data_IF_951870354813
#
_entry.id   IF_951870354813
#
_cell.length_a   1.000
_cell.length_b   1.000
_cell.length_c   1.000
_cell.angle_alpha   90.00
_cell.angle_beta   90.00
_cell.angle_gamma   90.00
#
_symmetry.space_group_name_H-M   'P 1'
#
loop_
_entity.id
_entity.type
_entity.pdbx_description
1 polymer ?
#
# COMPACT_ATOMS: atom_id res chain seq x y z
N UNK A 1 -23.92 -6.39 -3.99
CA UNK A 1 -23.47 -5.32 -4.06
C UNK A 1 -23.64 -6.02 -5.54
N UNK A 2 -23.28 -4.55 -6.74
CA UNK A 2 -23.36 -5.14 -8.07
C UNK A 2 -21.59 -4.95 -8.43
N UNK A 3 -21.66 -6.09 -9.52
CA UNK A 3 -19.92 -6.18 -9.92
C UNK A 3 -19.86 -5.32 -11.30
N UNK A 4 -18.73 -4.38 -10.84
CA UNK A 4 -18.54 -3.20 -11.95
C UNK A 4 -17.49 -3.76 -13.08
N UNK A 5 -16.17 -4.75 -12.22
CA UNK A 5 -15.22 -5.39 -13.40
C UNK A 5 -15.51 -6.98 -12.73
N UNK A 6 -14.93 -8.09 -13.70
CA UNK A 6 -15.20 -9.24 -13.15
C UNK A 6 -13.40 -10.02 -14.24
N UNK A 7 -13.19 -10.42 -13.21
CA UNK A 7 -11.40 -11.21 -14.22
C UNK A 7 -11.48 -12.28 -13.91
N UNK A 8 -11.90 -13.24 -14.87
CA UNK A 8 -12.07 -14.59 -15.12
C UNK A 8 -10.89 -15.50 -15.24
N UNK A 9 -10.42 -16.11 -14.94
CA UNK A 9 -9.65 -17.18 -14.94
C UNK A 9 -8.00 -16.60 -16.40
N UNK A 10 -7.96 -15.14 -15.81
CA UNK A 10 -7.25 -14.91 -16.95
C UNK A 10 -5.70 -15.19 -16.51
N UNK A 11 -5.12 -15.81 -17.57
CA UNK A 11 -3.67 -16.10 -18.14
C UNK A 11 -3.16 -15.15 -19.19
N UNK A 12 -1.67 -14.55 -19.02
CA UNK A 12 -1.06 -13.95 -19.71
C UNK A 12 0.10 -14.94 -20.27
N UNK A 13 1.15 -15.35 -20.95
CA UNK A 13 1.87 -15.82 -21.25
C UNK A 13 2.54 -14.91 -22.65
N UNK A 14 3.84 -14.21 -22.74
CA UNK A 14 4.88 -13.88 -23.31
C UNK A 14 5.31 -14.95 -23.80
N UNK A 15 5.90 -14.84 -25.72
CA UNK A 15 7.00 -15.46 -26.35
C UNK A 15 8.55 -14.48 -26.08
N UNK A 16 8.81 -15.00 -25.51
CA UNK A 16 10.46 -14.19 -25.83
C UNK A 16 11.63 -14.92 -26.66
N UNK A 17 11.56 -14.74 -27.62
CA UNK A 17 12.84 -15.13 -28.65
C UNK A 17 14.28 -14.27 -28.25
N UNK A 18 14.74 -15.10 -28.24
CA UNK A 18 16.57 -14.57 -28.41
C UNK A 18 16.87 -14.36 -29.34
N UNK A 19 16.31 -14.38 -30.67
CA UNK A 19 16.89 -13.21 -31.86
C UNK A 19 15.30 -13.02 -32.31
N UNK A 20 15.57 -12.30 -33.80
CA UNK A 20 14.32 -11.70 -34.41
C UNK A 20 13.97 -12.45 -35.60
N UNK A 21 15.49 -13.53 -35.55
CA UNK A 21 15.14 -15.00 -36.54
C UNK A 21 14.83 -15.82 -35.92
N UNK A 22 14.84 -15.86 -34.91
CA UNK A 22 13.84 -17.21 -34.11
C UNK A 22 12.35 -16.81 -34.24
N UNK A 23 11.77 -15.82 -34.43
CA UNK A 23 10.79 -15.53 -35.28
C UNK A 23 10.46 -15.68 -36.25
N UNK A 24 11.32 -15.69 -37.21
CA UNK A 24 10.93 -16.10 -38.69
C UNK A 24 11.11 -17.23 -39.09
N UNK A 25 11.88 -18.07 -38.07
CA UNK A 25 12.40 -19.41 -38.88
C UNK A 25 11.46 -20.25 -37.50
N UNK A 26 10.18 -20.15 -36.69
CA UNK A 26 9.45 -20.50 -36.13
C UNK A 26 8.32 -20.80 -37.02
N UNK A 27 8.13 -19.53 -37.52
CA UNK A 27 7.29 -19.25 -38.68
C UNK A 27 6.77 -20.69 -40.07
N UNK A 28 8.34 -20.67 -40.17
CA UNK A 28 8.82 -21.74 -41.43
C UNK A 28 8.96 -23.13 -40.86
N UNK A 29 9.51 -23.59 -40.04
CA UNK A 29 9.94 -24.26 -39.42
C UNK A 29 9.05 -25.17 -38.34
N UNK A 30 7.58 -24.82 -37.93
CA UNK A 30 6.85 -25.19 -37.18
C UNK A 30 7.52 -25.98 -36.06
N UNK A 31 8.77 -25.78 -35.90
CA UNK A 31 9.35 -25.90 -34.52
C UNK A 31 9.33 -24.60 -33.19
N UNK A 32 9.13 -24.74 -32.21
CA UNK A 32 9.23 -23.42 -31.41
C UNK A 32 10.32 -23.59 -30.76
N UNK A 33 10.51 -21.88 -31.00
CA UNK A 33 12.15 -20.84 -30.54
C UNK A 33 12.60 -20.14 -29.69
N UNK A 34 10.82 -20.22 -29.01
CA UNK A 34 10.91 -18.88 -27.76
C UNK A 34 10.45 -19.63 -27.09
N UNK A 35 11.24 -18.97 -25.79
CA UNK A 35 10.48 -19.45 -24.31
C UNK A 35 9.48 -18.40 -24.12
N UNK A 36 8.47 -19.48 -23.05
CA UNK A 36 7.27 -19.01 -22.55
C UNK A 36 7.45 -18.30 -21.08
N UNK A 37 7.01 -17.17 -21.15
CA UNK A 37 7.09 -16.02 -19.67
C UNK A 37 5.70 -16.46 -19.54
N UNK A 38 5.24 -16.86 -18.19
CA UNK A 38 4.09 -16.79 -17.94
C UNK A 38 3.97 -15.60 -17.14
N UNK A 39 3.49 -14.34 -16.99
CA UNK A 39 3.22 -13.20 -16.60
C UNK A 39 1.81 -13.07 -15.53
N UNK A 40 0.84 -13.96 -16.18
CA UNK A 40 -0.62 -13.90 -15.40
C UNK A 40 -0.64 -15.31 -15.18
N UNK A 41 -1.36 -16.01 -14.53
CA UNK A 41 -1.67 -17.48 -14.32
C UNK A 41 -2.76 -17.54 -13.43
N UNK A 42 -3.67 -18.14 -14.41
CA UNK A 42 -5.64 -18.44 -13.80
C UNK A 42 -5.85 -16.87 -12.91
N UNK A 43 -5.95 -15.72 -12.79
CA UNK A 43 -6.48 -14.91 -12.05
C UNK A 43 -7.72 -14.70 -12.67
N UNK A 44 -8.19 -14.78 -10.92
CA UNK A 44 -9.64 -14.38 -10.54
C UNK A 44 -9.79 -13.57 -9.83
N UNK A 45 -10.63 -12.32 -10.17
CA UNK A 45 -11.38 -11.90 -9.27
C UNK A 45 -12.28 -10.89 -9.56
N UNK A 46 -13.03 -9.96 -8.56
CA UNK A 46 -14.66 -9.00 -8.74
C UNK A 46 -13.77 -7.31 -7.70
N UNK A 47 -14.44 -6.94 -8.70
CA UNK A 47 -14.35 -5.40 -8.51
C UNK A 47 -15.73 -4.83 -7.88
N UNK A 48 -16.41 -4.43 -7.18
CA UNK A 48 -17.52 -3.91 -6.62
C UNK A 48 -18.16 -2.45 -6.87
N UNK A 49 -19.28 -2.10 -6.94
CA UNK A 49 -19.57 -0.70 -7.27
C UNK A 49 -18.98 0.15 -5.93
N UNK A 50 -18.21 1.34 -6.16
CA UNK A 50 -17.52 1.62 -5.07
C UNK A 50 -16.47 1.57 -3.82
N UNK A 51 -16.28 0.07 -4.46
CA UNK A 51 -15.01 -0.57 -3.87
C UNK A 51 -13.85 -0.16 -4.36
N UNK A 52 -12.85 0.23 -3.59
CA UNK A 52 -11.27 0.32 -3.52
C UNK A 52 -11.05 -1.05 -3.09
N UNK A 53 -10.20 -1.40 -4.38
CA UNK A 53 -9.48 -2.69 -4.51
C UNK A 53 -8.07 -2.77 -4.40
N UNK A 54 -6.59 -2.97 -3.82
CA UNK A 54 -5.48 -2.72 -3.81
C UNK A 54 -4.92 -3.78 -4.35
N UNK A 55 -4.07 -3.47 -5.11
CA UNK A 55 -3.26 -4.58 -5.35
C UNK A 55 -1.44 -4.73 -5.00
N UNK A 56 -1.33 -5.26 -4.46
CA UNK A 56 0.37 -5.66 -3.83
C UNK A 56 0.68 -6.60 -4.23
N UNK A 57 2.40 -6.57 -4.83
CA UNK A 57 3.49 -7.68 -4.83
C UNK A 57 4.74 -7.29 -5.21
N UNK A 58 5.78 -7.72 -4.92
CA UNK A 58 6.89 -7.76 -5.41
C UNK A 58 6.88 -7.41 -7.00
N UNK A 59 8.10 -6.57 -7.01
CA UNK A 59 8.40 -6.40 -8.86
C UNK A 59 8.79 -7.72 -9.61
N UNK A 60 8.02 -7.88 -10.59
CA UNK A 60 7.94 -8.83 -11.81
C UNK A 60 6.59 -9.68 -11.34
N UNK A 61 5.95 -9.72 -9.83
CA UNK A 61 4.07 -10.36 -9.74
C UNK A 61 3.48 -10.45 -10.75
N UNK A 62 3.70 -9.20 -12.04
CA UNK A 62 2.63 -9.43 -12.61
C UNK A 62 1.38 -8.18 -12.64
N UNK A 63 1.29 -6.99 -11.75
CA UNK A 63 1.02 -6.15 -11.06
C UNK A 63 0.62 -5.39 -12.91
N UNK A 64 1.63 -5.06 -13.02
CA UNK A 64 1.14 -4.48 -14.90
C UNK A 64 0.65 -5.20 -15.75
N UNK A 65 1.17 -5.98 -16.23
CA UNK A 65 0.22 -7.18 -16.73
C UNK A 65 -1.67 -7.56 -16.66
N UNK A 66 -1.22 -7.20 -15.46
CA UNK A 66 -2.66 -7.64 -15.13
C UNK A 66 -3.84 -6.24 -15.32
N UNK A 67 -3.15 -4.96 -14.86
CA UNK A 67 -3.37 -3.81 -15.27
C UNK A 67 -3.79 -3.63 -16.71
N UNK A 68 -2.55 -4.05 -17.74
CA UNK A 68 -2.84 -3.45 -18.87
C UNK A 68 -3.66 -4.65 -19.72
N UNK A 69 -4.12 -5.66 -18.87
CA UNK A 69 -5.18 -6.17 -19.63
C UNK A 69 -6.91 -5.84 -19.15
N UNK A 70 -6.64 -5.46 -17.83
CA UNK A 70 -8.32 -4.14 -17.68
C UNK A 70 -8.27 -3.48 -18.75
N UNK A 71 -7.68 -2.49 -18.78
CA UNK A 71 -7.84 -1.41 -19.47
C UNK A 71 -8.11 -1.61 -21.03
N UNK A 72 -7.25 -3.19 -21.20
CA UNK A 72 -7.42 -3.41 -23.01
C UNK A 72 -6.14 -3.32 -24.05
N UNK A 73 -5.02 -2.90 -23.58
CA UNK A 73 -3.81 -2.41 -23.79
C UNK A 73 -3.09 -3.97 -24.64
N UNK A 74 -3.27 -4.46 -23.35
CA UNK A 74 -2.96 -6.42 -23.82
C UNK A 74 -3.88 -7.49 -23.50
N UNK A 75 -4.23 -8.07 -24.65
CA UNK A 75 -5.22 -8.90 -24.80
C UNK A 75 -4.49 -10.37 -23.59
N UNK A 76 -5.57 -10.82 -22.90
CA UNK A 76 -5.21 -12.09 -22.27
C UNK A 76 -5.23 -12.86 -23.08
N UNK A 77 -4.17 -14.14 -22.71
CA UNK A 77 -3.70 -15.34 -23.89
C UNK A 77 -5.28 -16.04 -23.35
N UNK A 78 -5.12 -16.40 -22.35
CA UNK A 78 -6.62 -16.86 -22.05
C UNK A 78 -7.37 -16.50 -20.83
N UNK A 79 -8.82 -16.93 -20.79
CA UNK A 79 -9.95 -16.21 -19.53
C UNK A 79 -10.37 -14.96 -20.39
N UNK A 80 -11.36 -14.49 -19.58
CA UNK A 80 -11.94 -13.15 -19.87
C UNK A 80 -12.08 -11.84 -18.80
N UNK A 81 -12.50 -10.93 -19.37
CA UNK A 81 -12.39 -9.55 -18.81
C UNK A 81 -13.65 -8.73 -18.74
N UNK A 82 -14.77 -8.86 -18.01
CA UNK A 82 -15.92 -8.07 -18.25
C UNK A 82 -15.84 -6.93 -17.35
N UNK A 83 -16.66 -5.84 -18.17
CA UNK A 83 -16.43 -4.18 -18.22
C UNK A 83 -17.78 -3.79 -18.10
N UNK A 84 -18.48 -3.48 -16.69
CA UNK A 84 -19.41 -2.96 -16.74
C UNK A 84 -19.52 -1.73 -17.04
N UNK A 85 -18.43 -0.66 -17.43
CA UNK A 85 -18.68 0.71 -17.32
C UNK A 85 -17.30 1.04 -18.05
N UNK A 86 -17.76 2.22 -17.78
CA UNK A 86 -15.53 3.17 -18.49
C UNK A 86 -14.84 2.98 -17.35
N UNK A 87 -13.45 2.31 -17.84
CA UNK A 87 -12.53 1.83 -16.75
C UNK A 87 -11.23 2.93 -17.60
N UNK A 88 -10.97 3.76 -16.62
CA UNK A 88 -9.72 5.20 -17.06
C UNK A 88 -8.51 4.47 -16.31
N UNK A 89 -7.17 4.66 -16.93
CA UNK A 89 -6.04 3.83 -16.26
C UNK A 89 -5.19 5.09 -16.06
N UNK A 90 -4.57 5.34 -14.95
CA UNK A 90 -3.59 6.35 -14.79
C UNK A 90 -1.79 5.69 -15.39
N UNK A 91 -1.36 4.42 -15.75
CA UNK A 91 -0.87 3.24 -15.35
C UNK A 91 -0.03 4.18 -16.60
N UNK A 92 0.10 5.28 -17.37
CA UNK A 92 0.93 5.61 -18.69
C UNK A 92 0.38 6.93 -18.44
N UNK A 93 0.53 7.90 -17.64
CA UNK A 93 0.23 8.98 -17.44
C UNK A 93 0.95 9.77 -18.54
N UNK A 94 0.25 10.42 -19.62
CA UNK A 94 1.11 11.15 -20.83
C UNK A 94 1.44 10.18 -21.92
N UNK A 95 1.00 9.15 -21.68
CA UNK A 95 1.49 8.34 -23.20
C UNK A 95 0.50 8.69 -24.30
N UNK A 96 -0.64 9.01 -24.19
CA UNK A 96 -1.56 9.76 -25.19
C UNK A 96 -1.18 10.66 -25.70
N UNK A 97 -0.55 11.31 -25.28
CA UNK A 97 -0.15 13.25 -25.67
C UNK A 97 0.18 13.11 -26.87
N UNK A 98 0.18 14.09 -27.50
CA UNK A 98 0.81 14.65 -28.79
C UNK A 98 1.35 16.15 -28.38
N UNK A 99 3.05 15.20 -28.19
CA UNK A 99 3.66 16.23 -27.71
C UNK A 99 4.09 17.77 -28.47
N UNK A 100 3.44 17.77 -29.61
CA UNK A 100 3.42 18.72 -30.85
C UNK A 100 2.35 19.50 -30.13
N UNK A 101 1.39 19.40 -29.88
CA UNK A 101 0.10 19.38 -29.86
C UNK A 101 -0.30 20.83 -27.93
N UNK A 102 -1.02 21.79 -28.22
CA UNK A 102 -1.04 22.24 -26.61
C UNK A 102 -1.48 21.62 -25.71
N UNK A 103 -1.24 21.89 -24.16
CA UNK A 103 -2.40 21.37 -23.20
C UNK A 103 -3.68 20.94 -23.68
N UNK A 104 -4.25 22.32 -24.11
CA UNK A 104 -5.73 22.34 -24.45
C UNK A 104 -6.17 21.36 -25.40
N UNK A 105 -4.74 21.33 -26.82
CA UNK A 105 -5.33 20.79 -27.49
C UNK A 105 -5.17 18.81 -26.78
N UNK A 106 -4.73 18.73 -26.47
CA UNK A 106 -4.42 17.25 -25.34
C UNK A 106 -5.43 16.91 -24.61
N UNK A 107 -5.98 18.00 -23.67
CA UNK A 107 -7.25 17.21 -23.08
C UNK A 107 -8.33 16.83 -24.41
N UNK A 108 -8.86 17.10 -25.27
CA UNK A 108 -10.03 16.81 -26.15
C UNK A 108 -9.11 15.35 -26.56
N UNK A 109 -7.76 15.33 -27.50
CA UNK A 109 -7.41 13.81 -27.79
C UNK A 109 -7.32 13.11 -26.65
N UNK A 110 -7.11 13.30 -25.22
CA UNK A 110 -7.15 12.85 -24.44
C UNK A 110 -8.36 12.23 -24.05
N UNK A 111 -9.12 13.16 -23.63
CA UNK A 111 -10.46 13.08 -23.78
C UNK A 111 -11.46 11.89 -24.41
N UNK A 112 -11.10 11.66 -25.43
CA UNK A 112 -11.44 11.43 -26.72
C UNK A 112 -11.25 9.84 -26.15
N UNK A 113 -9.97 9.46 -26.47
CA UNK A 113 -9.01 8.29 -25.96
C UNK A 113 -9.61 7.69 -25.11
N UNK A 114 -9.58 8.52 -23.83
CA UNK A 114 -10.63 7.67 -22.77
C UNK A 114 -11.99 7.77 -22.64
N UNK A 115 -13.03 7.51 -23.89
CA UNK A 115 -13.90 7.24 -24.41
C UNK A 115 -14.99 8.87 -23.98
N UNK A 116 -14.39 10.02 -23.41
CA UNK A 116 -15.26 11.04 -23.25
C UNK A 116 -16.04 11.77 -24.71
N UNK A 117 -16.94 12.11 -24.89
CA UNK A 117 -17.39 13.18 -26.01
C UNK A 117 -17.09 14.31 -25.61
N UNK A 118 -17.05 14.94 -27.06
CA UNK A 118 -16.44 16.74 -27.26
C UNK A 118 -17.25 17.39 -26.10
N UNK A 119 -19.16 17.71 -26.54
CA UNK A 119 -19.23 17.58 -25.28
C UNK A 119 -19.52 17.19 -24.03
N UNK A 120 -19.38 16.43 -23.41
CA UNK A 120 -18.74 16.17 -22.38
C UNK A 120 -17.04 16.63 -21.82
N UNK A 121 -16.49 16.95 -22.61
CA UNK A 121 -15.25 17.66 -22.75
C UNK A 121 -15.24 19.28 -22.11
N UNK A 122 -16.38 20.13 -23.54
CA UNK A 122 -16.83 21.54 -23.53
C UNK A 122 -17.20 21.67 -22.05
N UNK A 123 -18.33 20.17 -21.14
CA UNK A 123 -18.96 20.82 -20.27
C UNK A 123 -17.68 21.11 -18.74
N UNK A 124 -16.54 19.89 -19.22
CA UNK A 124 -15.89 19.70 -18.05
C UNK A 124 -14.49 20.39 -18.33
N UNK A 125 -13.77 21.31 -19.27
CA UNK A 125 -12.69 21.74 -19.77
C UNK A 125 -12.10 22.69 -18.74
N UNK A 126 -13.22 23.72 -18.32
CA UNK A 126 -12.70 24.54 -16.88
C UNK A 126 -11.85 23.80 -16.20
N UNK A 127 -13.14 23.03 -15.48
CA UNK A 127 -12.75 21.92 -14.02
C UNK A 127 -11.13 21.69 -14.32
N UNK A 128 -11.19 20.76 -15.88
CA UNK A 128 -9.76 20.28 -16.08
C UNK A 128 -8.59 21.44 -15.66
N UNK A 129 -8.70 22.31 -16.48
CA UNK A 129 -7.90 23.08 -16.51
C UNK A 129 -7.57 24.05 -14.60
N UNK A 130 -8.81 24.39 -14.81
CA UNK A 130 -8.08 24.51 -12.88
C UNK A 130 -7.84 23.55 -11.70
N UNK A 131 -8.21 22.39 -12.45
CA UNK A 131 -7.76 21.20 -11.26
C UNK A 131 -6.09 21.43 -11.51
N UNK A 132 -5.57 20.79 -13.13
CA UNK A 132 -4.41 20.95 -13.32
C UNK A 132 -3.09 22.25 -13.11
N UNK A 133 -3.35 23.47 -12.35
CA UNK A 133 -2.60 24.50 -12.20
C UNK A 133 -1.98 24.56 -12.89
N UNK A 134 -1.91 24.54 -14.45
CA UNK A 134 -1.09 24.68 -15.07
C UNK A 134 -0.95 26.45 -15.53
N UNK A 135 -1.95 27.61 -15.32
CA UNK A 135 -2.61 28.23 -16.08
C UNK A 135 -2.48 28.33 -17.56
N UNK A 136 -0.97 29.94 -17.83
CA UNK A 136 -0.97 29.66 -19.40
C UNK A 136 -0.68 28.55 -20.09
N UNK A 137 -0.03 27.98 -19.40
CA UNK A 137 0.84 27.05 -19.67
C UNK A 137 0.39 25.77 -20.66
N UNK A 138 -1.63 26.18 -20.48
CA UNK A 138 -2.39 25.20 -20.74
C UNK A 138 -1.98 25.05 -22.23
N UNK A 139 -1.64 26.27 -22.69
CA UNK A 139 -1.60 26.97 -24.29
C UNK A 139 -0.62 26.84 -25.31
N UNK A 140 0.49 26.59 -24.07
CA UNK A 140 1.71 25.52 -24.23
C UNK A 140 1.75 24.56 -24.90
N UNK A 141 2.42 24.00 -26.22
CA UNK A 141 2.97 22.52 -26.56
C UNK A 141 3.63 22.01 -25.38
N UNK A 142 2.81 20.50 -25.34
CA UNK A 142 3.27 19.31 -24.15
C UNK A 142 4.51 19.36 -24.56
N UNK A 143 5.66 19.42 -25.35
CA UNK A 143 7.19 19.24 -25.25
C UNK A 143 7.78 20.13 -24.49
N UNK A 144 6.92 21.46 -24.28
CA UNK A 144 7.60 22.43 -23.34
C UNK A 144 7.35 22.00 -21.62
N UNK A 145 6.63 21.06 -21.48
CA UNK A 145 6.36 20.89 -20.20
C UNK A 145 7.14 19.57 -19.30
N UNK A 146 7.29 20.45 -18.35
CA UNK A 146 7.93 19.25 -17.13
C UNK A 146 7.16 18.26 -17.11
N UNK A 147 7.89 16.99 -16.86
CA UNK A 147 7.46 16.03 -16.15
C UNK A 147 6.07 15.93 -15.39
N UNK A 148 6.22 16.75 -14.13
CA UNK A 148 4.99 17.24 -13.51
C UNK A 148 3.91 17.57 -13.54
N UNK A 149 4.26 18.94 -15.05
CA UNK A 149 3.06 19.30 -15.54
C UNK A 149 2.40 18.48 -16.21
N UNK A 150 2.95 17.65 -17.18
CA UNK A 150 2.15 16.45 -18.28
C UNK A 150 1.26 15.99 -17.00
N UNK A 151 1.75 15.01 -15.81
CA UNK A 151 1.03 14.43 -15.07
C UNK A 151 -0.09 15.14 -14.20
N UNK A 152 0.21 16.30 -14.36
CA UNK A 152 -1.17 17.33 -13.76
C UNK A 152 -2.34 17.41 -14.72
N UNK A 153 -1.91 17.47 -15.82
CA UNK A 153 -2.79 17.68 -17.08
C UNK A 153 -3.47 16.10 -16.92
N UNK A 154 -2.66 15.10 -17.25
CA UNK A 154 -3.20 13.69 -17.04
C UNK A 154 -3.91 13.08 -16.32
N UNK A 155 -3.87 13.53 -15.07
CA UNK A 155 -4.79 13.20 -13.91
C UNK A 155 -5.95 13.64 -13.72
N UNK A 156 -5.81 15.03 -14.29
CA UNK A 156 -7.08 16.24 -14.34
C UNK A 156 -7.76 15.25 -15.10
N UNK A 157 -7.35 15.48 -16.69
CA UNK A 157 -8.65 14.47 -17.79
C UNK A 157 -8.60 13.57 -17.22
N UNK A 158 -8.14 12.86 -16.45
CA UNK A 158 -8.81 11.35 -15.66
C UNK A 158 -9.92 11.70 -15.03
N UNK A 159 -9.51 12.04 -13.77
CA UNK A 159 -10.43 12.42 -12.64
C UNK A 159 -11.69 13.22 -13.13
N UNK A 160 -11.74 14.01 -14.46
CA UNK A 160 -12.94 14.91 -14.85
C UNK A 160 -13.96 14.05 -15.74
N UNK A 161 -12.93 12.96 -16.21
CA UNK A 161 -13.86 11.96 -17.26
C UNK A 161 -14.63 11.05 -16.76
N UNK A 162 -14.84 11.31 -15.33
CA UNK A 162 -15.67 10.28 -14.46
C UNK A 162 -15.81 8.93 -14.49
N UNK A 163 -14.72 8.12 -14.58
CA UNK A 163 -15.19 6.86 -14.83
C UNK A 163 -15.67 6.36 -13.89
N UNK A 164 -16.11 4.77 -13.96
CA UNK A 164 -17.13 4.32 -13.34
C UNK A 164 -16.19 3.25 -12.09
N UNK A 165 -15.08 3.31 -12.91
CA UNK A 165 -13.71 2.31 -12.39
C UNK A 165 -12.12 3.35 -13.24
N UNK A 166 -11.44 3.47 -11.48
CA UNK A 166 -10.27 4.19 -12.26
C UNK A 166 -9.05 3.23 -11.65
N UNK A 167 -8.68 3.25 -12.44
CA UNK A 167 -6.99 2.72 -12.02
C UNK A 167 -6.09 3.74 -11.57
N UNK A 168 -5.38 3.36 -10.35
CA UNK A 168 -4.17 3.99 -10.08
C UNK A 168 -2.64 3.32 -9.73
N UNK A 169 -2.21 3.63 -10.67
CA UNK A 169 -0.39 2.86 -10.18
C UNK A 169 0.24 4.24 -9.62
N UNK A 170 1.09 3.99 -8.84
CA UNK A 170 2.68 4.59 -8.07
C UNK A 170 2.63 5.87 -9.05
N UNK A 171 1.99 6.54 -9.76
CA UNK A 171 1.84 7.69 -9.95
C UNK A 171 1.31 9.19 -9.26
N UNK A 172 0.77 8.47 -8.31
CA UNK A 172 0.49 9.37 -7.33
C UNK A 172 1.16 10.25 -6.47
N UNK A 173 2.49 9.54 -6.60
CA UNK A 173 3.68 10.26 -6.00
C UNK A 173 4.16 10.79 -6.56
N UNK A 174 4.09 11.18 -8.10
CA UNK A 174 5.05 12.38 -8.62
C UNK A 174 3.81 13.36 -8.84
N UNK A 175 5.13 14.27 -8.73
CA UNK A 175 4.53 15.88 -8.44
C UNK A 175 4.70 16.16 -7.06
N UNK A 176 4.65 17.64 -6.51
CA UNK A 176 4.48 18.29 -5.20
C UNK A 176 3.65 17.90 -4.46
N UNK A 177 3.99 17.48 -3.10
CA UNK A 177 3.33 17.55 -2.04
C UNK A 177 1.89 17.94 -1.97
N UNK A 178 1.82 19.77 -2.68
CA UNK A 178 0.28 20.00 -2.55
C UNK A 178 -0.56 19.40 -3.45
N UNK A 179 -0.29 19.13 -4.74
CA UNK A 179 -0.56 18.07 -5.78
C UNK A 179 -1.62 16.93 -5.80
N UNK A 180 -0.67 16.14 -4.90
CA UNK A 180 -0.32 14.97 -4.61
C UNK A 180 -1.32 14.97 -3.28
N UNK A 181 -1.77 15.74 -2.28
CA UNK A 181 -3.00 15.90 -1.53
C UNK A 181 -3.92 16.55 -1.75
N UNK A 182 -4.20 17.24 -3.50
CA UNK A 182 -5.26 17.54 -3.84
C UNK A 182 -5.91 16.02 -4.65
N UNK A 183 -4.56 15.43 -5.48
CA UNK A 183 -5.32 14.01 -6.16
C UNK A 183 -5.92 13.06 -5.18
N UNK A 184 -5.28 13.19 -3.59
CA UNK A 184 -6.05 12.42 -2.51
C UNK A 184 -7.07 12.74 -2.68
N UNK A 185 -7.76 14.05 -2.17
CA UNK A 185 -8.76 14.43 -1.75
C UNK A 185 -10.01 13.95 -2.98
N UNK A 186 -9.60 14.75 -4.03
CA UNK A 186 -10.29 14.31 -5.20
C UNK A 186 -11.07 12.67 -5.27
N UNK A 187 -10.24 12.06 -5.22
CA UNK A 187 -10.09 10.19 -5.32
C UNK A 187 -10.90 9.85 -4.16
N UNK A 188 -11.13 10.54 -2.47
CA UNK A 188 -11.97 10.45 -1.95
C UNK A 188 -12.95 10.95 -2.20
N UNK A 189 -13.28 12.12 -2.95
CA UNK A 189 -14.84 12.78 -3.44
C UNK A 189 -15.34 11.54 -4.20
N UNK A 190 -14.73 11.53 -5.24
CA UNK A 190 -15.31 10.23 -6.10
C UNK A 190 -15.73 9.13 -5.86
N UNK A 191 -14.76 8.65 -4.56
CA UNK A 191 -15.64 7.00 -4.03
C UNK A 191 -16.85 7.43 -3.42
N UNK A 192 -17.09 8.74 -2.76
CA UNK A 192 -18.29 8.77 -2.53
C UNK A 192 -19.80 8.81 -3.19
N UNK A 193 -19.09 9.16 -4.62
CA UNK A 193 -20.23 9.30 -5.20
C UNK A 193 -19.81 8.34 -6.43
N UNK A 194 -19.68 6.87 -5.54
CA UNK A 194 -19.84 5.56 -6.62
C UNK A 194 -18.82 5.00 -7.24
N UNK A 195 -17.38 6.40 -7.26
CA UNK A 195 -16.47 5.26 -8.33
C UNK A 195 -15.60 4.42 -7.36
N UNK A 196 -15.50 3.28 -8.52
CA UNK A 196 -14.52 2.09 -8.13
C UNK A 196 -13.20 2.67 -8.75
N UNK A 197 -12.21 1.76 -7.68
CA UNK A 197 -10.70 2.74 -7.48
C UNK A 197 -10.26 0.87 -7.48
N UNK A 198 -8.78 0.51 -8.50
CA UNK A 198 -8.09 -0.19 -8.18
C UNK A 198 -6.95 0.54 -7.94
N UNK A 199 -6.11 0.25 -7.30
CA UNK A 199 -5.01 1.37 -6.55
C UNK A 199 -3.57 0.12 -6.06
N UNK A 200 -2.90 0.94 -6.87
CA UNK A 200 -1.33 -0.05 -6.84
C UNK A 200 -0.36 0.75 -5.59
N UNK A 201 -0.08 0.02 -5.00
CA UNK A 201 1.07 1.31 -4.50
C UNK A 201 2.14 0.35 -3.78
N UNK A 202 2.93 0.79 -3.66
CA UNK A 202 4.22 0.24 -2.51
C UNK A 202 4.31 0.84 -1.33
N UNK A 203 3.08 1.86 -0.67
CA UNK A 203 3.03 2.19 0.32
C UNK A 203 2.18 1.66 0.85
N UNK A 204 2.28 0.75 2.28
CA UNK A 204 1.58 0.05 2.63
C UNK A 204 0.82 0.44 3.62
N UNK A 205 0.83 1.87 4.02
CA UNK A 205 -0.17 2.58 4.75
C UNK A 205 -1.41 3.61 4.03
N UNK A 206 -1.06 3.72 3.10
CA UNK A 206 -2.09 4.01 2.17
C UNK A 206 -2.96 3.13 1.49
N UNK A 207 -2.76 2.21 1.49
CA UNK A 207 -3.37 0.62 0.60
C UNK A 207 -4.19 0.38 2.37
N UNK A 208 -3.91 0.82 3.45
CA UNK A 208 -4.51 0.39 4.73
C UNK A 208 -5.72 1.54 4.95
N UNK A 209 -5.16 2.96 4.27
CA UNK A 209 -6.46 4.01 4.53
C UNK A 209 -7.26 3.84 3.40
N UNK A 210 -7.08 3.51 2.08
CA UNK A 210 -7.87 3.47 1.39
C UNK A 210 -9.06 2.81 0.64
N UNK A 211 -7.99 1.38 0.71
CA UNK A 211 -8.62 -0.13 0.24
C UNK A 211 -9.86 -0.53 1.38
N UNK A 212 -10.81 -0.82 0.87
CA UNK A 212 -11.49 -1.64 1.21
C UNK A 212 -11.39 -3.42 1.31
N UNK A 213 -10.66 -3.75 0.04
CA UNK A 213 -10.12 -5.62 -0.10
C UNK A 213 -8.26 -4.67 -0.86
N UNK A 214 -7.69 -6.02 -0.63
CA UNK A 214 -6.04 -6.05 -0.93
C UNK A 214 -5.80 -7.55 -1.82
N UNK A 215 -5.23 -7.45 -2.80
CA UNK A 215 -5.08 -8.75 -3.57
C UNK A 215 -3.54 -8.71 -3.61
N UNK A 216 -2.79 -9.87 -3.31
CA UNK A 216 -1.53 -9.92 -2.84
C UNK A 216 -1.17 -11.11 -4.28
N UNK A 217 -0.62 -10.17 -5.82
CA UNK A 217 0.54 -10.92 -6.65
C UNK A 217 1.55 -11.62 -6.14
N UNK A 218 1.70 -12.86 -6.33
CA UNK A 218 3.28 -13.60 -6.15
C UNK A 218 3.31 -14.37 -7.61
N UNK A 219 4.07 -14.21 -8.21
CA UNK A 219 4.60 -14.99 -9.57
C UNK A 219 3.45 -15.01 -10.15
N UNK A 220 2.87 -14.16 -10.30
CA UNK A 220 1.81 -14.03 -11.51
C UNK A 220 0.26 -14.82 -11.26
N UNK A 221 0.35 -15.47 -9.33
CA UNK A 221 -0.52 -15.70 -9.03
C UNK A 221 -1.13 -14.76 -8.15
N UNK A 222 -2.79 -14.97 -7.76
CA UNK A 222 -3.14 -14.27 -6.42
C UNK A 222 -2.56 -15.44 -4.88
N UNK A 223 -1.85 -14.94 -4.35
CA UNK A 223 -1.38 -15.84 -3.17
C UNK A 223 -2.22 -15.42 -2.14
N UNK A 224 -3.32 -14.40 -2.13
CA UNK A 224 -4.14 -13.76 -1.01
C UNK A 224 -5.03 -12.97 -1.37
N UNK A 225 -6.84 -12.80 -0.80
CA UNK A 225 -7.40 -11.88 -0.81
C UNK A 225 -7.72 -11.55 0.30
N UNK A 226 -8.16 -10.45 0.56
CA UNK A 226 -8.97 -9.82 2.33
C UNK A 226 -8.64 -8.40 2.57
N UNK A 227 -8.79 -8.35 3.55
CA UNK A 227 -8.49 -7.28 4.39
C UNK A 227 -7.46 -6.76 4.32
N UNK A 228 -7.41 -5.18 4.18
CA UNK A 228 -5.71 -4.51 3.85
C UNK A 228 -4.62 -5.12 4.92
N UNK A 229 -4.87 -5.32 6.15
CA UNK A 229 -4.27 -5.79 7.12
C UNK A 229 -3.47 -6.84 7.08
N UNK A 230 -4.48 -8.26 7.11
CA UNK A 230 -4.33 -9.80 6.46
C UNK A 230 -3.37 -9.77 5.80
N UNK A 231 -3.57 -9.16 4.43
CA UNK A 231 -3.08 -9.25 2.70
C UNK A 231 -1.75 -8.99 2.65
N UNK A 232 -1.37 -7.53 3.91
CA UNK A 232 0.05 -6.68 4.22
C UNK A 232 0.48 -7.87 4.92
N UNK A 233 0.49 -8.16 5.79
CA UNK A 233 0.83 -9.01 6.77
C UNK A 233 1.60 -10.56 5.70
N UNK A 234 0.33 -10.32 5.20
CA UNK A 234 1.08 -11.91 4.18
C UNK A 234 2.30 -11.46 3.70
N UNK A 235 2.12 -10.10 2.63
CA UNK A 235 3.29 -9.79 1.92
C UNK A 235 4.84 -8.93 2.57
N UNK A 236 4.56 -8.55 4.28
CA UNK A 236 5.68 -8.94 4.86
C UNK A 236 6.41 -9.85 4.83
N UNK A 237 5.40 -10.94 5.12
CA UNK A 237 5.78 -12.17 5.53
C UNK A 237 6.59 -12.90 3.99
N UNK A 238 5.97 -12.47 2.95
CA UNK A 238 6.51 -12.97 1.75
C UNK A 238 8.18 -12.34 1.51
N UNK A 239 8.11 -10.62 1.54
CA UNK A 239 9.29 -10.05 1.39
C UNK A 239 10.30 -10.67 2.77
N UNK A 240 10.14 -11.20 3.98
CA UNK A 240 11.33 -11.46 4.61
C UNK A 240 11.69 -13.06 4.06
N UNK A 241 10.68 -13.85 3.72
CA UNK A 241 11.25 -14.78 3.25
C UNK A 241 12.26 -15.09 1.83
N UNK A 242 12.02 -13.61 0.70
CA UNK A 242 12.63 -13.42 -0.24
C UNK A 242 14.15 -12.97 0.21
N UNK A 243 14.07 -12.23 1.34
CA UNK A 243 15.87 -11.83 1.76
C UNK A 243 16.14 -13.27 2.50
N UNK A 244 15.58 -13.90 3.25
CA UNK A 244 16.30 -14.98 3.67
C UNK A 244 16.86 -16.40 3.06
N UNK A 245 16.25 -15.82 1.21
CA UNK A 245 16.54 -16.75 0.04
C UNK A 245 18.31 -16.69 -0.12
N UNK A 246 19.06 -15.81 0.34
CA UNK A 246 20.16 -15.66 0.25
C UNK A 246 20.81 -16.44 1.85
N UNK A 247 20.46 -16.53 2.79
CA UNK A 247 20.75 -16.46 4.29
C UNK A 247 19.70 -17.89 4.43
N UNK A 248 19.73 -19.06 3.90
CA UNK A 248 19.22 -20.63 4.21
C UNK A 248 18.61 -20.48 5.46
N UNK A 249 17.83 -19.87 6.17
CA UNK A 249 17.14 -19.52 7.37
C UNK A 249 15.61 -19.86 6.89
N UNK A 250 15.28 -21.21 6.93
CA UNK A 250 13.75 -21.27 6.55
C UNK A 250 12.17 -21.05 7.65
N UNK A 251 11.89 -19.57 7.41
CA UNK A 251 10.91 -19.26 8.22
C UNK A 251 9.74 -20.14 8.59
N UNK A 252 8.95 -20.24 9.19
CA UNK A 252 7.64 -20.86 9.85
C UNK A 252 6.58 -20.36 10.10
N UNK A 253 5.41 -20.10 9.48
CA UNK A 253 3.91 -19.54 9.89
C UNK A 253 3.25 -20.53 10.45
N UNK A 254 2.94 -19.92 11.84
CA UNK A 254 1.97 -20.18 12.61
C UNK A 254 0.24 -20.28 12.56
N UNK A 255 0.27 -19.04 12.07
CA UNK A 255 -0.90 -18.45 11.90
C UNK A 255 -0.73 -17.28 10.79
N UNK A 256 -1.67 -16.77 10.46
CA UNK A 256 -2.14 -15.64 9.84
C UNK A 256 -1.49 -14.37 10.53
N UNK A 257 -1.28 -14.41 11.70
CA UNK A 257 -0.50 -13.06 12.70
C UNK A 257 0.35 -13.32 13.06
N UNK A 258 1.46 -14.54 12.73
CA UNK A 258 2.49 -14.88 13.61
C UNK A 258 3.25 -15.70 12.54
N UNK A 259 4.20 -15.30 12.71
CA UNK A 259 5.83 -15.66 11.54
C UNK A 259 6.97 -15.25 12.00
N UNK A 260 8.15 -16.35 12.00
CA UNK A 260 9.53 -16.17 11.88
C UNK A 260 10.16 -17.67 12.04
N UNK A 261 11.56 -17.99 12.61
CA UNK A 261 12.20 -19.11 12.79
C UNK A 261 11.67 -20.04 13.49
N UNK A 262 10.89 -19.26 14.88
CA UNK A 262 10.59 -20.04 16.15
C UNK A 262 11.83 -20.38 17.29
N UNK A 263 12.90 -19.63 17.03
CA UNK A 263 13.90 -20.18 17.52
C UNK A 263 14.06 -19.50 18.93
N UNK A 264 13.56 -18.38 19.09
CA UNK A 264 12.83 -17.44 19.86
C UNK A 264 11.42 -17.14 20.11
N UNK A 265 10.79 -17.53 21.05
CA UNK A 265 8.71 -17.21 20.57
C UNK A 265 8.89 -16.37 21.80
N UNK A 266 7.65 -15.81 20.97
CA UNK A 266 7.02 -14.75 22.16
C UNK A 266 5.39 -15.75 22.29
N UNK A 267 5.58 -15.89 23.81
CA UNK A 267 4.64 -16.75 24.18
C UNK A 267 3.13 -15.79 24.71
N UNK A 268 3.63 -13.93 25.15
CA UNK A 268 2.35 -13.63 25.59
C UNK A 268 2.91 -11.82 25.71
N UNK A 269 1.99 -11.05 24.63
CA UNK A 269 2.30 -10.03 25.12
C UNK A 269 0.88 -9.24 26.32
N UNK A 270 1.33 -8.79 26.96
CA UNK A 270 -0.01 -7.71 27.96
C UNK A 270 0.42 -6.37 28.09
N UNK A 271 -1.03 -5.11 28.25
CA UNK A 271 -0.58 -3.93 28.54
C UNK A 271 -1.41 -3.53 29.85
N UNK A 272 -0.83 -2.73 30.87
CA UNK A 272 -1.60 -2.42 31.68
C UNK A 272 -1.42 -1.01 32.24
N UNK A 273 -2.41 -0.08 32.58
CA UNK A 273 -1.76 1.00 33.13
C UNK A 273 -1.27 0.74 34.78
N UNK A 274 -0.29 1.49 34.92
CA UNK A 274 0.00 1.71 36.58
C UNK A 274 -0.81 1.84 37.25
N UNK A 275 -1.66 2.88 36.92
CA UNK A 275 -3.08 3.58 38.27
C UNK A 275 -4.10 2.78 37.85
N UNK A 276 -4.54 2.19 36.38
CA UNK A 276 -5.57 1.86 36.41
C UNK A 276 -5.57 0.15 36.15
N UNK A 277 -4.65 -0.80 36.69
CA UNK A 277 -4.77 -2.02 36.75
C UNK A 277 -5.00 -2.75 35.48
N UNK A 278 -5.43 -1.79 34.16
CA UNK A 278 -6.55 -2.29 33.41
C UNK A 278 -5.73 -2.02 32.44
N UNK A 279 -6.35 -2.77 30.81
CA UNK A 279 -6.23 -2.53 29.63
C UNK A 279 -6.68 -1.10 29.19
N UNK A 280 -7.72 -0.75 29.68
CA UNK A 280 -8.30 0.52 29.77
C UNK A 280 -7.52 1.45 30.14
N UNK A 281 -6.98 2.40 29.55
CA UNK A 281 -5.56 3.11 29.84
C UNK A 281 -6.44 4.81 29.86
N UNK A 282 -5.98 5.57 31.05
CA UNK A 282 -6.30 6.74 30.26
C UNK A 282 -5.23 7.83 29.84
N UNK A 283 -5.33 8.55 28.79
CA UNK A 283 -4.45 9.43 28.25
C UNK A 283 -3.61 9.88 28.89
N UNK A 284 -2.11 10.08 29.20
CA UNK A 284 -0.97 10.21 29.92
C UNK A 284 -1.03 9.42 31.06
N UNK A 285 -1.64 8.32 31.11
CA UNK A 285 -1.40 7.11 32.08
C UNK A 285 0.17 6.75 31.62
N UNK A 286 0.64 6.46 32.77
CA UNK A 286 1.92 5.62 32.22
C UNK A 286 1.64 3.78 32.21
N UNK A 287 1.93 2.92 31.08
CA UNK A 287 1.34 1.98 31.41
C UNK A 287 3.21 0.73 30.79
N UNK A 288 2.17 -0.21 31.48
CA UNK A 288 3.95 -1.58 31.10
C UNK A 288 3.23 -2.45 30.25
N UNK A 289 4.44 -2.28 28.91
CA UNK A 289 3.69 -3.34 28.22
C UNK A 289 4.81 -4.31 28.60
N UNK A 290 4.60 -5.71 29.03
CA UNK A 290 5.05 -6.98 29.37
C UNK A 290 5.13 -8.06 28.11
N UNK A 291 6.16 -8.35 27.54
CA UNK A 291 6.31 -9.51 26.58
C UNK A 291 7.60 -10.46 26.96
N UNK A 292 6.81 -11.94 27.37
CA UNK A 292 6.92 -12.72 27.71
C UNK A 292 7.93 -13.66 26.12
N UNK A 293 9.05 -14.26 26.39
CA UNK A 293 9.56 -14.86 25.42
C UNK A 293 10.41 -15.74 26.08
N UNK A 294 10.32 -16.86 25.26
CA UNK A 294 10.92 -18.57 25.46
C UNK A 294 12.11 -18.47 23.96
N UNK A 295 13.58 -19.02 24.74
CA UNK A 295 14.27 -19.13 23.59
C UNK A 295 14.66 -20.55 23.53
N UNK A 296 15.10 -21.25 22.15
CA UNK A 296 14.97 -22.55 22.04
C UNK A 296 16.49 -22.66 21.81
N UNK A 297 17.49 -21.57 21.72
CA UNK A 297 18.99 -21.30 21.07
C UNK A 297 19.18 -20.64 22.01
N UNK A 298 20.70 -20.80 22.00
CA UNK A 298 21.89 -19.90 22.40
C UNK A 298 21.59 -18.74 21.17
N UNK A 299 21.56 -17.52 21.95
CA UNK A 299 21.49 -16.58 20.75
C UNK A 299 22.03 -14.91 21.11
N UNK A 300 23.05 -13.75 20.60
CA UNK A 300 23.03 -13.48 21.14
C UNK A 300 22.95 -11.68 20.17
N UNK A 301 23.53 -10.56 20.70
CA UNK A 301 22.64 -9.45 19.67
C UNK A 301 21.34 -8.55 19.06
N UNK A 302 20.47 -9.53 19.80
CA UNK A 302 19.17 -9.72 19.37
C UNK A 302 18.44 -7.67 19.90
N UNK A 303 16.81 -7.98 19.02
CA UNK A 303 16.28 -6.94 19.22
C UNK A 303 14.84 -7.53 19.33
N UNK A 304 14.07 -6.69 20.34
CA UNK A 304 13.01 -7.00 21.10
C UNK A 304 11.98 -5.47 20.81
N UNK A 305 11.39 -5.73 19.66
CA UNK A 305 10.48 -4.58 18.76
C UNK A 305 8.99 -4.22 19.61
N UNK A 306 8.41 -3.30 19.53
CA UNK A 306 6.89 -3.11 19.82
C UNK A 306 6.43 -2.25 18.97
N UNK A 307 5.30 -2.15 18.09
CA UNK A 307 4.95 -1.50 17.34
C UNK A 307 3.09 -1.25 17.86
N UNK A 308 2.70 -0.07 18.17
CA UNK A 308 1.51 0.59 18.98
C UNK A 308 0.83 0.72 17.08
N UNK A 309 -0.25 0.18 17.18
CA UNK A 309 -1.39 0.74 15.87
C UNK A 309 -2.79 0.99 16.07
N UNK A 310 -3.46 1.97 15.41
CA UNK A 310 -4.61 1.96 15.92
C UNK A 310 -5.73 1.37 14.98
N UNK A 311 -7.23 1.31 15.36
CA UNK A 311 -8.19 0.45 14.56
C UNK A 311 -8.16 0.41 13.54
N UNK A 312 -7.75 1.65 12.60
CA UNK A 312 -7.45 1.21 11.14
C UNK A 312 -6.56 0.32 10.76
N UNK A 313 -5.38 0.15 11.49
CA UNK A 313 -3.96 -0.37 11.40
C UNK A 313 -2.83 0.97 10.89
N UNK A 314 -2.82 1.79 11.23
CA UNK A 314 -2.31 2.49 10.93
C UNK A 314 -1.15 2.39 11.82
N UNK A 315 0.65 2.76 11.88
CA UNK A 315 1.36 2.86 12.59
C UNK A 315 1.19 3.99 13.77
N UNK A 316 1.06 3.97 14.79
CA UNK A 316 1.35 5.26 15.72
C UNK A 316 2.41 5.77 16.45
N UNK A 317 3.02 4.53 17.41
CA UNK A 317 4.43 4.37 17.36
C UNK A 317 5.17 3.21 17.67
N UNK A 318 6.31 3.09 17.28
CA UNK A 318 7.19 2.29 17.22
C UNK A 318 8.48 1.99 17.66
N UNK A 319 8.99 0.95 18.53
CA UNK A 319 10.22 1.32 18.88
C UNK A 319 10.77 0.06 19.85
N UNK A 320 12.36 -0.02 19.93
CA UNK A 320 12.78 -1.55 19.74
C UNK A 320 13.87 -1.05 20.96
N UNK A 321 14.22 -2.58 21.44
CA UNK A 321 15.73 -2.15 22.40
C UNK A 321 17.13 -2.01 21.75
N UNK A 322 17.11 -1.88 20.45
CA UNK A 322 18.17 -1.00 19.33
C UNK A 322 18.21 -0.11 19.49
N UNK A 323 17.02 0.24 19.52
CA UNK A 323 16.73 1.99 19.58
C UNK A 323 17.51 3.10 20.90
N UNK A 324 17.75 1.82 21.94
CA UNK A 324 17.69 2.39 23.05
C UNK A 324 19.20 1.64 23.77
N UNK A 325 19.93 1.21 22.87
CA UNK A 325 21.14 0.80 23.07
C UNK A 325 21.26 -0.80 24.19
N UNK A 326 20.21 -1.34 24.02
CA UNK A 326 20.04 -2.41 25.03
C UNK A 326 20.47 -3.68 24.17
N UNK A 327 21.32 -4.50 24.52
CA UNK A 327 21.61 -5.30 23.75
C UNK A 327 20.81 -6.76 24.64
N UNK A 328 20.19 -7.82 24.02
CA UNK A 328 19.81 -8.97 24.19
C UNK A 328 19.94 -9.68 24.05
N UNK A 329 20.90 -10.99 24.89
CA UNK A 329 21.37 -11.99 24.81
C UNK A 329 20.32 -13.07 25.38
N UNK A 330 19.96 -14.38 24.38
CA UNK A 330 19.13 -15.19 25.25
C UNK A 330 19.53 -16.76 25.09
N UNK A 331 19.36 -17.57 26.14
CA UNK A 331 20.17 -18.60 26.57
C UNK A 331 19.05 -19.85 26.22
N UNK A 332 19.37 -21.02 26.02
CA UNK A 332 18.52 -21.68 25.54
C UNK A 332 17.74 -22.37 26.83
N UNK A 333 16.45 -22.69 25.78
CA UNK A 333 15.37 -23.04 27.69
C UNK A 333 15.26 -22.65 28.15
N UNK A 334 15.60 -21.20 28.37
CA UNK A 334 15.05 -19.68 29.37
C UNK A 334 13.74 -18.84 28.89
N UNK A 335 13.16 -18.59 29.62
CA UNK A 335 12.28 -17.43 29.79
C UNK A 335 12.35 -16.28 29.70
N UNK A 336 12.41 -15.25 29.54
CA UNK A 336 12.73 -14.07 29.37
C UNK A 336 11.34 -12.77 29.41
N UNK A 337 11.32 -12.02 30.42
CA UNK A 337 10.14 -10.52 30.19
C UNK A 337 11.18 -9.34 30.38
N UNK A 338 10.54 -8.98 28.89
CA UNK A 338 11.03 -7.42 28.38
C UNK A 338 9.57 -6.82 29.33
N UNK A 339 10.05 -5.81 29.83
CA UNK A 339 8.99 -4.52 30.18
C UNK A 339 9.48 -3.07 29.45
N UNK A 340 8.48 -2.72 28.64
CA UNK A 340 8.66 -0.88 28.21
C UNK A 340 7.62 -0.07 28.79
N UNK A 341 7.79 0.27 30.03
CA UNK A 341 7.29 1.52 30.79
C UNK A 341 7.09 2.31 29.79
N UNK A 342 6.35 3.44 29.44
CA UNK A 342 5.77 4.56 28.96
C UNK A 342 4.61 5.25 29.28
N UNK A 343 4.65 6.71 29.16
CA UNK A 343 3.30 7.38 28.95
C UNK A 343 2.46 7.35 28.15
N UNK A 344 1.29 6.53 28.29
CA UNK A 344 0.38 6.45 26.82
C UNK A 344 -0.11 7.93 26.34
N UNK A 345 0.08 9.16 25.97
CA UNK A 345 -0.08 10.24 25.36
C UNK A 345 -0.78 10.00 24.60
N UNK A 346 -1.72 9.01 23.81
CA UNK A 346 -2.76 8.90 22.45
C UNK A 346 -4.10 9.39 22.96
N UNK A 347 -4.63 9.40 22.19
CA UNK A 347 -6.08 10.32 21.93
C UNK A 347 -7.11 8.73 22.14
N UNK A 348 -8.36 9.08 22.64
CA UNK A 348 -9.42 8.38 23.27
C UNK A 348 -9.73 7.18 21.85
N UNK A 349 -9.23 5.94 22.08
CA UNK A 349 -9.81 4.92 20.72
C UNK A 349 -9.35 3.02 21.46
N UNK A 350 -9.28 2.54 20.13
CA UNK A 350 -9.02 1.25 20.45
C UNK A 350 -7.46 1.18 19.77
N UNK A 351 -6.36 0.49 20.25
CA UNK A 351 -5.26 0.24 19.85
C UNK A 351 -5.17 -1.16 20.14
N UNK A 352 -4.28 -1.95 19.47
CA UNK A 352 -3.48 -2.79 18.93
C UNK A 352 -1.73 -2.99 19.17
N UNK A 353 -0.79 -4.00 20.08
CA UNK A 353 0.37 -3.98 20.02
C UNK A 353 1.07 -5.64 19.02
N UNK A 354 1.54 -4.99 17.85
CA UNK A 354 2.67 -6.09 17.59
C UNK A 354 4.06 -5.75 18.80
N UNK A 355 4.41 -6.95 18.43
CA UNK A 355 5.66 -7.08 18.87
C UNK A 355 6.77 -8.29 18.49
N UNK A 356 7.99 -8.11 18.35
CA UNK A 356 8.88 -8.34 17.07
C UNK A 356 10.02 -9.13 18.20
N UNK A 357 11.09 -10.27 17.65
CA UNK A 357 12.01 -10.50 18.20
C UNK A 357 12.96 -10.69 16.59
N UNK A 358 14.07 -10.05 16.39
CA UNK A 358 14.98 -10.29 15.32
C UNK A 358 16.05 -9.17 15.36
N UNK A 359 17.24 -9.68 14.36
CA UNK A 359 18.42 -9.16 14.35
C UNK A 359 18.45 -7.20 14.14
N UNK A 360 19.32 -7.11 14.49
CA UNK A 360 20.07 -5.40 14.24
C UNK A 360 18.25 -4.64 14.65
N UNK A 361 18.40 -3.66 13.64
CA UNK A 361 17.62 -2.58 13.63
C UNK A 361 16.05 -2.78 12.83
N UNK A 362 16.54 -3.84 11.50
CA UNK A 362 15.55 -3.66 10.58
C UNK A 362 14.52 -5.40 11.11
N UNK A 363 13.43 -5.42 11.00
CA UNK A 363 12.57 -6.44 11.23
C UNK A 363 12.60 -7.81 9.90
N UNK A 364 12.98 -7.13 9.00
CA UNK A 364 13.27 -7.88 7.39
C UNK A 364 14.57 -8.34 7.55
N UNK A 365 15.29 -8.38 8.57
CA UNK A 365 16.70 -9.10 8.55
C UNK A 365 16.12 -10.41 9.51
N UNK A 366 16.57 -11.65 9.29
CA UNK A 366 16.67 -12.72 10.39
C UNK A 366 15.13 -12.80 11.76
N UNK A 367 14.40 -12.61 11.16
CA UNK A 367 13.03 -12.79 12.26
C UNK A 367 13.04 -13.78 12.79
N UNK A 368 13.18 -13.47 13.82
CA UNK A 368 13.16 -14.97 14.85
C UNK A 368 11.48 -15.46 15.17
N UNK A 369 10.77 -13.79 15.57
CA UNK A 369 9.12 -14.75 15.91
C UNK A 369 8.74 -12.30 15.51
N UNK A 370 7.56 -12.39 14.47
CA UNK A 370 6.75 -11.42 15.09
C UNK A 370 5.69 -12.28 15.12
N UNK A 371 5.13 -11.58 15.65
CA UNK A 371 3.48 -11.34 16.05
C UNK A 371 2.60 -10.15 16.48
N UNK A 372 1.77 -10.44 15.29
CA UNK A 372 0.62 -9.33 14.82
C UNK A 372 -0.37 -9.15 15.91
N UNK A 373 -1.07 -8.00 16.51
CA UNK A 373 -2.07 -8.18 17.20
C UNK A 373 -1.98 -8.88 18.37
N UNK A 374 -0.59 -8.85 19.24
CA UNK A 374 -0.24 -9.07 20.07
C UNK A 374 -0.91 -9.51 21.39
N UNK A 375 -1.56 -8.27 21.55
CA UNK A 375 -2.44 -7.57 22.83
C UNK A 375 -3.22 -6.33 21.83
N UNK A 376 -4.64 -6.17 22.63
CA UNK A 376 -5.00 -4.71 22.57
C UNK A 376 -5.44 -4.01 23.61
N UNK A 377 -5.71 -2.82 23.74
CA UNK A 377 -5.73 -2.11 24.60
C UNK A 377 -6.93 -1.15 24.11
N UNK A 378 -7.32 -0.38 25.31
CA UNK A 378 -8.21 0.52 25.09
C UNK A 378 -8.26 2.20 25.72
N UNK A 379 -7.62 3.64 24.88
CA UNK A 379 -7.32 4.51 25.90
C UNK A 379 -8.76 5.46 25.91
N UNK A 380 -8.93 5.34 27.23
CA UNK A 380 -10.62 6.22 27.60
C UNK A 380 -10.15 6.99 28.94
N UNK A 381 -10.46 8.19 28.35
CA UNK A 381 -10.36 9.36 29.72
C UNK A 381 -9.24 10.01 29.50
N UNK A 382 -8.73 10.81 30.24
CA UNK A 382 -7.46 11.96 29.81
C UNK A 382 -6.85 12.29 31.58
N UNK A 383 -5.94 11.92 31.45
CA UNK A 383 -5.46 12.84 32.87
C UNK A 383 -4.20 13.65 31.62
N UNK A 384 -4.42 15.29 32.55
CA UNK A 384 -3.39 15.93 31.89
C UNK A 384 -4.93 17.02 30.83
N UNK A 385 -3.76 18.12 30.14
CA UNK A 385 -4.49 18.88 29.54
C UNK A 385 -5.56 18.43 27.91
N UNK A 386 -6.39 19.04 28.00
CA UNK A 386 -7.16 18.62 26.62
C UNK A 386 -6.56 18.73 25.31
N UNK A 387 -6.64 17.51 24.51
CA UNK A 387 -6.10 17.84 22.93
C UNK A 387 -7.01 16.98 22.44
N UNK A 388 -6.66 17.89 21.15
CA UNK A 388 -7.80 17.49 19.42
C UNK A 388 -6.67 16.75 18.59
N UNK A 389 -6.33 14.91 18.64
CA UNK A 389 -5.92 14.52 17.43
C UNK A 389 -5.50 13.10 18.05
N UNK A 390 -4.53 12.06 17.22
CA UNK A 390 -3.69 10.78 17.53
C UNK A 390 -2.85 10.73 18.82
N UNK A 391 -2.57 11.80 19.28
CA UNK A 391 -1.49 12.01 20.06
C UNK A 391 -1.13 13.29 21.03
N UNK A 392 -0.49 13.39 22.21
CA UNK A 392 -0.73 14.66 22.50
C UNK A 392 0.91 15.22 22.62
N UNK A 393 1.08 16.40 22.30
CA UNK A 393 1.97 17.16 22.44
C UNK A 393 2.54 18.16 23.60
N UNK A 394 3.56 18.74 24.12
CA UNK A 394 3.26 19.65 25.05
C UNK A 394 3.88 20.81 24.98
N UNK A 395 3.04 21.71 24.51
CA UNK A 395 3.43 22.99 23.57
C UNK A 395 3.42 24.15 24.76
N UNK A 396 4.46 24.78 25.15
CA UNK A 396 4.48 25.73 25.84
C UNK A 396 4.06 27.48 24.71
N UNK A 397 3.15 27.90 24.87
CA UNK A 397 2.33 28.84 24.45
C UNK A 397 2.89 30.12 24.99
N UNK A 398 3.60 31.46 24.35
CA UNK A 398 3.30 32.66 24.84
C UNK A 398 2.96 33.40 23.95
N UNK A 399 1.60 34.64 24.46
CA UNK A 399 1.17 35.40 23.84
C UNK A 399 1.77 36.79 24.23
N UNK A 400 2.34 37.59 23.10
CA UNK A 400 2.54 38.69 23.17
C UNK A 400 2.10 39.44 22.37
N UNK A 401 1.55 41.08 22.68
CA UNK A 401 0.49 41.85 22.36
C UNK A 401 2.10 42.75 21.23
N UNK A 402 1.87 42.69 20.29
CA UNK A 402 2.60 43.74 19.24
C UNK A 402 2.11 45.02 19.22
N UNK A 403 2.30 46.10 20.24
CA UNK A 403 1.43 47.51 19.38
C UNK A 403 2.81 47.68 18.15
N UNK A 404 1.52 48.56 17.02
CA UNK A 404 2.28 49.11 16.20
C UNK A 404 2.75 50.50 16.43
#
# INVERSE_FOLDING_TARGET
>A
MNKILEVKNVTKIYKVYKSNFDRLKELFLKKSYHKEFVSNDNISFDLYEGETLGIIGVNGAGKSTILKQIVGVVTPTSGDILKHGRVTALLELGTGFNHELTGFDNIYLNGTLIGMSNSEIDLKINDIISFSELGDYIYEPIKSYSSGMAMRLAFSIAIFSQPQVLIVDEALSVGDAHFSAKCTKALTERKKLNMSIIYVSHDLNSLKLLCDRVILLNKGKIEKIGEPEDVINSYNFLISKLNDADDKVSLKSCSNSSYGTFDVEIKEVTIKGVNSNSDIISSGEVANIEIRIFSNIDISDMTIGILIRDKFGQDIFGTNTFYHNIKVDFQKDKEFLCTYSMPLNLGSGKYTITAAVHSKDMHLENCLHWLDYACNFEVAGLLGDIFTGICRLEPKIDLLKIDK
#
